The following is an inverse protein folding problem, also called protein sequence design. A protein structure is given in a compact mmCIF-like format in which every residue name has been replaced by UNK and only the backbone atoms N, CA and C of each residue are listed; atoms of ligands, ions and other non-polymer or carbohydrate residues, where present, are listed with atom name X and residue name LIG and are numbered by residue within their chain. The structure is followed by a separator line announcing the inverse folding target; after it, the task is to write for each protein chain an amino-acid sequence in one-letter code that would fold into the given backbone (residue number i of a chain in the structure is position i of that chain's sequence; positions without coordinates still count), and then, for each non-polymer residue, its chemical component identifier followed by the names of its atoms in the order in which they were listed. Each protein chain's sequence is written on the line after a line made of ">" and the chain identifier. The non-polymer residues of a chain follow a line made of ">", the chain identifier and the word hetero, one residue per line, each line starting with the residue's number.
data_IF_252014527138
#
_entry.id   IF_252014527138
#
_cell.length_a   1.000
_cell.length_b   1.000
_cell.length_c   1.000
_cell.angle_alpha   90.00
_cell.angle_beta   90.00
_cell.angle_gamma   90.00
#
_symmetry.space_group_name_H-M   'P 1'
#
loop_
_entity.id
_entity.type
_entity.pdbx_description
1 polymer ?
#
# COMPACT_ATOMS: atom_id res chain seq x y z
N UNK A 1 -11.29 -18.26 -23.28
CA UNK A 1 -11.88 -18.43 -22.42
C UNK A 1 -12.44 -17.47 -22.09
N UNK A 2 -13.34 -16.42 -21.73
CA UNK A 2 -13.24 -15.41 -20.50
C UNK A 2 -13.65 -15.98 -19.18
N UNK A 3 -12.83 -15.59 -18.46
CA UNK A 3 -12.71 -15.75 -17.00
C UNK A 3 -13.26 -14.46 -16.20
N UNK A 4 -14.31 -14.85 -15.59
CA UNK A 4 -15.33 -14.10 -15.38
C UNK A 4 -14.56 -13.74 -13.91
N UNK A 5 -14.36 -12.80 -13.65
CA UNK A 5 -13.49 -12.12 -12.39
C UNK A 5 -15.12 -12.05 -11.51
N UNK A 6 -14.88 -12.40 -10.10
CA UNK A 6 -15.76 -12.30 -9.25
C UNK A 6 -16.24 -10.82 -8.76
N UNK A 7 -17.29 -10.16 -9.21
CA UNK A 7 -17.66 -8.99 -8.75
C UNK A 7 -17.65 -8.70 -7.22
N UNK A 8 -16.68 -8.99 -6.35
CA UNK A 8 -16.64 -8.76 -5.16
C UNK A 8 -15.25 -7.83 -4.43
N UNK A 9 -14.70 -7.64 -5.32
CA UNK A 9 -13.53 -6.42 -5.21
C UNK A 9 -14.33 -4.75 -5.19
N UNK A 10 -15.03 -5.08 -6.41
CA UNK A 10 -15.94 -4.12 -7.14
C UNK A 10 -17.07 -3.18 -5.94
N UNK A 11 -17.45 -3.74 -4.53
CA UNK A 11 -18.24 -3.11 -3.57
C UNK A 11 -17.87 -3.16 -2.50
N UNK A 12 -16.66 -2.09 -2.82
CA UNK A 12 -16.28 -1.23 -1.09
C UNK A 12 -17.03 0.36 -1.85
N UNK A 13 -18.45 0.10 -1.73
CA UNK A 13 -18.78 1.24 -1.75
C UNK A 13 -19.97 1.40 -0.40
N UNK A 14 -19.73 2.04 0.56
CA UNK A 14 -20.10 2.54 1.66
C UNK A 14 -21.40 3.03 1.23
N UNK A 15 -22.40 2.50 2.02
CA UNK A 15 -23.72 2.98 1.51
C UNK A 15 -24.21 4.12 2.44
N UNK A 16 -23.65 5.42 2.35
CA UNK A 16 -24.02 6.73 3.49
C UNK A 16 -24.84 7.71 2.42
N UNK A 17 -25.56 7.94 2.00
CA UNK A 17 -26.93 8.91 1.72
C UNK A 17 -26.53 9.62 3.23
N UNK A 18 -25.92 10.41 3.32
CA UNK A 18 -26.03 12.08 3.01
C UNK A 18 -25.05 13.35 3.41
N UNK A 19 -24.99 14.32 2.61
CA UNK A 19 -24.27 15.60 2.81
C UNK A 19 -23.40 15.86 2.93
N UNK A 20 -22.35 15.91 2.01
CA UNK A 20 -20.64 16.82 2.26
C UNK A 20 -19.48 16.13 2.23
N UNK A 21 -19.77 15.94 0.79
CA UNK A 21 -18.33 15.26 0.72
C UNK A 21 -17.50 16.22 0.28
N UNK A 22 -16.09 16.68 0.23
CA UNK A 22 -15.45 18.00 -0.01
C UNK A 22 -14.86 18.02 -1.90
N UNK A 23 -15.62 18.84 -2.16
CA UNK A 23 -15.53 19.05 -3.77
C UNK A 23 -14.11 19.22 -4.11
N UNK A 24 -13.80 18.23 -4.98
CA UNK A 24 -12.14 18.74 -5.32
C UNK A 24 -12.27 19.47 -6.66
N UNK A 25 -12.09 20.55 -6.76
CA UNK A 25 -12.03 21.94 -7.02
C UNK A 25 -10.38 21.86 -7.86
N UNK A 26 -9.73 21.50 -9.36
CA UNK A 26 -9.05 21.85 -9.94
C UNK A 26 -8.83 22.41 -10.35
N UNK A 27 -7.89 23.63 -10.39
CA UNK A 27 -7.44 24.77 -11.61
C UNK A 27 -6.19 24.61 -11.90
N UNK A 28 -6.08 24.69 -12.87
CA UNK A 28 -4.75 24.40 -13.66
C UNK A 28 -3.44 24.33 -12.86
N UNK A 29 -3.33 22.67 -12.89
CA UNK A 29 -1.69 22.40 -12.18
C UNK A 29 -1.55 22.49 -10.61
N UNK A 30 -2.47 22.50 -9.98
CA UNK A 30 -2.51 22.82 -8.60
C UNK A 30 -3.26 22.05 -7.76
N UNK A 31 -3.31 20.83 -7.15
CA UNK A 31 -3.90 19.81 -6.37
C UNK A 31 -4.09 20.51 -5.20
N UNK A 32 -5.33 21.31 -4.96
CA UNK A 32 -6.03 22.39 -3.94
C UNK A 32 -6.17 21.57 -3.00
N UNK A 33 -6.47 20.86 -2.18
CA UNK A 33 -7.39 19.94 -1.14
C UNK A 33 -8.05 21.57 -0.61
N UNK A 34 -8.91 21.20 -0.51
CA UNK A 34 -10.16 22.45 0.47
C UNK A 34 -10.47 21.60 1.22
N UNK A 35 -10.44 21.52 2.80
CA UNK A 35 -10.17 21.15 3.79
C UNK A 35 -11.82 21.72 4.16
N UNK A 36 -12.85 20.50 4.80
CA UNK A 36 -14.06 21.50 5.41
C UNK A 36 -13.64 22.50 6.67
N UNK A 37 -13.80 23.96 7.41
CA UNK A 37 -13.48 24.25 8.41
C UNK A 37 -13.73 23.18 9.84
N UNK A 38 -12.85 22.60 10.39
CA UNK A 38 -12.65 21.56 11.08
C UNK A 38 -12.98 22.48 12.52
N UNK A 39 -13.61 21.74 13.31
CA UNK A 39 -13.91 22.56 14.83
C UNK A 39 -12.86 22.19 15.53
N UNK A 40 -12.21 23.32 16.82
CA UNK A 40 -11.02 23.20 17.38
C UNK A 40 -11.19 21.55 18.28
N UNK A 41 -11.60 20.74 18.49
CA UNK A 41 -11.99 19.53 19.13
C UNK A 41 -11.38 18.65 17.87
N UNK A 42 -11.45 19.00 16.78
CA UNK A 42 -10.73 17.52 15.60
C UNK A 42 -9.02 17.82 15.85
N UNK A 43 -8.24 18.67 16.07
CA UNK A 43 -7.09 18.44 15.69
C UNK A 43 -6.30 17.16 16.47
N UNK A 44 -7.10 16.42 17.04
CA UNK A 44 -6.26 15.30 17.93
C UNK A 44 -6.28 14.14 16.47
N UNK A 45 -7.05 13.68 15.62
CA UNK A 45 -6.91 12.78 14.16
C UNK A 45 -6.10 13.09 13.07
N UNK A 46 -4.92 13.83 13.54
CA UNK A 46 -4.29 14.31 12.24
C UNK A 46 -2.76 13.59 11.90
N UNK A 47 -2.84 12.62 12.95
CA UNK A 47 -1.64 12.06 12.83
C UNK A 47 -1.14 11.14 11.52
N UNK A 48 -2.61 10.57 11.04
CA UNK A 48 -1.67 9.83 8.96
C UNK A 48 -2.34 10.83 8.06
N UNK A 49 -2.84 12.27 8.06
CA UNK A 49 -3.44 13.35 7.62
C UNK A 49 -1.59 14.21 7.28
N UNK A 50 -0.86 13.87 8.79
CA UNK A 50 0.59 14.84 8.29
C UNK A 50 1.19 14.01 7.45
N UNK A 51 1.59 12.69 7.43
CA UNK A 51 2.68 11.67 7.14
C UNK A 51 2.69 12.30 5.52
N UNK A 52 0.99 12.22 4.70
CA UNK A 52 0.73 12.89 3.55
C UNK A 52 1.12 14.53 2.94
N UNK A 53 1.06 15.25 4.01
CA UNK A 53 1.57 16.37 3.70
C UNK A 53 2.96 16.46 3.88
N UNK A 54 3.51 15.72 5.02
CA UNK A 54 4.91 15.88 4.73
C UNK A 54 5.43 15.54 3.88
N UNK A 55 5.04 14.30 2.66
CA UNK A 55 5.62 13.80 2.10
C UNK A 55 5.44 14.97 0.49
N UNK A 56 4.46 15.55 0.34
CA UNK A 56 4.08 16.44 -0.48
C UNK A 56 5.02 17.80 0.03
N UNK A 57 5.14 18.16 1.25
CA UNK A 57 6.42 19.21 1.69
C UNK A 57 7.92 18.55 1.51
N UNK A 58 7.81 17.09 1.78
CA UNK A 58 9.34 17.05 1.23
C UNK A 58 9.47 16.95 -0.51
N UNK A 59 8.74 17.02 -1.25
CA UNK A 59 8.44 17.05 -2.57
C UNK A 59 8.42 18.56 -2.63
N UNK A 60 7.91 19.06 -1.50
CA UNK A 60 7.72 20.84 -2.16
C UNK A 60 9.17 21.36 -1.69
N UNK A 61 10.11 20.74 -0.77
CA UNK A 61 11.13 21.51 0.04
C UNK A 61 12.02 21.44 -1.30
N UNK A 62 12.41 20.88 -2.90
CA UNK A 62 12.73 20.83 -3.63
C UNK A 62 12.63 22.47 -4.63
N UNK A 63 11.13 22.72 -4.08
CA UNK A 63 10.71 23.81 -4.43
C UNK A 63 10.01 24.04 -6.32
N UNK A 64 10.08 22.66 -6.80
CA UNK A 64 10.02 22.51 -8.44
C UNK A 64 8.48 21.72 -8.13
N UNK A 65 7.41 22.64 -9.41
CA UNK A 65 6.26 21.79 -9.04
C UNK A 65 6.77 20.99 -10.34
N UNK A 66 6.18 19.76 -10.44
CA UNK A 66 5.95 18.32 -11.43
C UNK A 66 5.41 19.31 -12.77
N UNK A 67 5.38 20.28 -13.08
CA UNK A 67 5.41 20.78 -14.18
C UNK A 67 6.91 21.56 -14.90
N UNK A 68 7.41 21.42 -13.83
CA UNK A 68 9.04 22.22 -14.11
C UNK A 68 10.14 20.83 -14.90
N UNK A 69 10.10 19.88 -14.79
CA UNK A 69 10.46 18.62 -15.16
C UNK A 69 10.08 18.35 -16.35
N UNK A 70 11.18 19.11 -17.46
CA UNK A 70 11.17 18.60 -18.86
C UNK A 70 11.63 17.67 -19.87
N UNK A 71 11.96 16.16 -18.84
CA UNK A 71 12.27 15.18 -19.48
C UNK A 71 11.86 14.04 -18.37
N UNK A 72 10.64 13.60 -18.68
CA UNK A 72 9.78 12.68 -17.40
C UNK A 72 9.30 11.39 -18.30
N UNK A 73 9.62 10.20 -17.43
CA UNK A 73 9.59 8.70 -17.52
C UNK A 73 8.37 8.24 -16.37
N UNK A 74 7.83 7.73 -17.55
CA UNK A 74 6.43 6.94 -16.77
C UNK A 74 6.11 5.86 -17.67
N UNK A 75 6.52 4.56 -16.42
CA UNK A 75 6.38 3.01 -16.87
C UNK A 75 5.64 2.23 -15.90
N UNK A 76 4.49 2.00 -16.91
CA UNK A 76 3.25 1.39 -16.03
C UNK A 76 3.72 -0.13 -16.36
N UNK A 77 3.63 -1.27 -15.15
CA UNK A 77 4.10 -2.73 -15.62
C UNK A 77 2.06 -3.08 -15.35
N UNK A 78 1.83 -3.75 -16.29
CA UNK A 78 0.80 -4.48 -16.47
C UNK A 78 0.95 -5.98 -16.03
N UNK A 79 -0.20 -6.89 -16.18
CA UNK A 79 -0.02 -8.12 -16.03
C UNK A 79 0.28 -8.68 -17.58
N UNK A 80 0.15 -7.90 -18.74
CA UNK A 80 0.42 -8.88 -19.97
C UNK A 80 1.48 -7.67 -20.50
N UNK A 81 1.55 -6.20 -20.43
CA UNK A 81 2.58 -5.51 -20.95
C UNK A 81 2.89 -4.61 -20.09
N UNK A 82 3.92 -4.28 -20.47
CA UNK A 82 4.74 -2.67 -19.83
C UNK A 82 5.02 -2.04 -20.80
N UNK A 83 4.10 -0.87 -20.28
CA UNK A 83 4.06 0.17 -21.55
C UNK A 83 5.43 1.32 -21.25
N UNK A 84 6.24 1.83 -21.18
CA UNK A 84 6.89 3.29 -21.57
C UNK A 84 6.48 4.40 -21.78
N UNK A 85 6.57 5.50 -21.57
CA UNK A 85 6.21 7.04 -22.39
C UNK A 85 7.36 7.85 -21.67
N UNK A 86 7.65 8.52 -22.61
CA UNK A 86 9.06 9.27 -22.12
C UNK A 86 8.12 10.55 -22.92
N UNK A 87 8.12 11.61 -22.08
CA UNK A 87 7.89 13.41 -22.28
C UNK A 87 9.30 13.88 -22.36
N UNK A 88 9.62 14.43 -23.56
CA UNK A 88 10.19 15.59 -23.82
C UNK A 88 10.36 16.74 -24.47
N UNK A 89 10.09 18.24 -23.27
CA UNK A 89 9.52 19.31 -24.24
C UNK A 89 8.00 19.30 -24.66
N UNK A 90 7.13 18.55 -23.79
CA UNK A 90 5.83 18.24 -24.20
C UNK A 90 5.85 17.15 -25.66
N UNK A 91 6.24 16.95 -26.24
CA UNK A 91 6.45 15.64 -27.24
C UNK A 91 7.07 14.18 -26.19
N UNK A 92 5.93 13.38 -27.05
CA UNK A 92 5.70 12.04 -26.36
C UNK A 92 6.03 10.97 -27.51
N UNK A 93 6.89 10.00 -26.54
CA UNK A 93 7.50 8.98 -27.68
C UNK A 93 6.77 7.50 -26.35
N UNK A 94 6.54 6.18 -27.33
CA UNK A 94 5.98 5.40 -26.29
C UNK A 94 6.75 4.04 -26.86
N UNK A 95 6.58 3.08 -25.98
CA UNK A 95 7.16 1.78 -26.30
C UNK A 95 6.02 1.19 -25.44
N UNK A 96 5.69 -0.65 -25.73
CA UNK A 96 4.88 -1.01 -25.66
C UNK A 96 5.70 -2.66 -25.69
N UNK A 97 5.67 -3.38 -24.64
CA UNK A 97 6.55 -4.66 -24.19
C UNK A 97 5.48 -5.74 -23.60
N UNK A 98 5.99 -7.50 -23.82
CA UNK A 98 5.47 -7.86 -23.41
C UNK A 98 5.99 -7.94 -21.87
N UNK A 99 5.00 -8.08 -20.69
CA UNK A 99 5.31 -8.44 -19.37
C UNK A 99 6.57 -9.45 -19.05
N UNK A 100 7.62 -9.27 -18.29
CA UNK A 100 8.01 -10.28 -17.77
C UNK A 100 8.09 -10.75 -16.48
N UNK A 101 6.96 -11.31 -15.77
CA UNK A 101 6.52 -11.66 -14.49
C UNK A 101 7.41 -12.32 -13.66
N UNK A 102 8.48 -12.64 -14.22
CA UNK A 102 9.86 -13.37 -13.69
C UNK A 102 10.75 -12.76 -13.08
N UNK A 103 11.16 -11.55 -13.68
CA UNK A 103 11.64 -10.09 -13.54
C UNK A 103 11.36 -8.91 -14.03
N UNK A 104 10.51 -8.48 -13.33
CA UNK A 104 9.68 -7.19 -12.99
C UNK A 104 10.61 -5.97 -13.58
N UNK A 105 11.53 -5.72 -12.93
CA UNK A 105 12.87 -4.47 -12.99
C UNK A 105 13.71 -4.96 -13.99
N UNK A 106 13.97 -5.97 -14.91
CA UNK A 106 14.28 -6.15 -16.02
C UNK A 106 13.36 -5.71 -16.94
N UNK A 107 11.99 -6.09 -16.58
CA UNK A 107 11.30 -5.16 -17.96
C UNK A 107 11.46 -4.17 -17.71
N UNK A 108 11.07 -3.60 -16.63
CA UNK A 108 10.58 -2.00 -17.27
C UNK A 108 12.44 -1.26 -17.28
N UNK A 109 13.27 -1.78 -16.67
CA UNK A 109 14.61 -1.42 -17.86
C UNK A 109 14.17 -1.42 -19.10
N UNK A 110 14.01 -2.57 -19.70
CA UNK A 110 13.92 -2.85 -21.19
C UNK A 110 12.98 -1.75 -21.90
N UNK A 111 11.75 -1.99 -21.31
CA UNK A 111 10.97 -0.12 -21.75
C UNK A 111 11.59 0.94 -21.72
N UNK A 112 12.11 0.94 -20.01
CA UNK A 112 12.76 2.67 -20.22
C UNK A 112 13.92 2.72 -21.44
N UNK A 113 15.16 1.99 -21.39
CA UNK A 113 16.11 1.81 -22.45
C UNK A 113 15.27 2.00 -24.12
N UNK A 114 14.57 1.29 -24.65
CA UNK A 114 14.04 1.51 -25.57
C UNK A 114 13.47 2.58 -26.21
N UNK A 115 12.84 3.19 -25.27
CA UNK A 115 11.89 4.60 -25.21
C UNK A 115 13.20 6.00 -25.08
N UNK A 116 14.04 5.15 -24.12
CA UNK A 116 15.12 6.50 -24.46
C UNK A 116 15.85 6.47 -25.30
N UNK A 117 16.09 5.16 -26.20
CA UNK A 117 16.94 5.17 -27.25
C UNK A 117 16.00 5.66 -28.64
N UNK A 118 14.77 5.41 -29.01
CA UNK A 118 14.07 5.85 -29.76
C UNK A 118 14.60 7.40 -30.18
N UNK A 119 14.65 8.40 -28.66
CA UNK A 119 14.33 9.38 -28.59
C UNK A 119 15.63 10.45 -28.44
N UNK A 120 16.91 9.56 -28.43
CA UNK A 120 18.52 10.02 -28.28
C UNK A 120 18.33 10.36 -27.21
N UNK A 121 17.67 10.29 -25.92
CA UNK A 121 17.87 10.98 -24.91
C UNK A 121 18.51 9.73 -23.80
N UNK A 122 19.68 10.55 -23.24
CA UNK A 122 20.47 9.83 -22.63
C UNK A 122 20.40 9.96 -20.93
N UNK A 123 20.57 8.75 -20.74
CA UNK A 123 19.55 8.18 -18.98
C UNK A 123 19.59 9.13 -18.31
N UNK A 124 20.73 9.93 -17.82
CA UNK A 124 21.13 10.97 -17.05
C UNK A 124 20.48 12.21 -17.44
N UNK A 125 19.95 12.12 -18.23
CA UNK A 125 18.85 13.34 -18.71
C UNK A 125 17.33 13.65 -17.72
N UNK A 126 17.21 12.18 -17.72
CA UNK A 126 16.04 11.65 -17.15
C UNK A 126 15.70 12.56 -15.85
N UNK A 127 14.94 13.42 -15.86
CA UNK A 127 14.49 14.66 -14.51
C UNK A 127 13.36 13.75 -13.21
N UNK A 128 12.32 12.88 -14.23
CA UNK A 128 11.82 12.35 -13.23
C UNK A 128 11.13 11.02 -13.66
N UNK A 129 10.83 9.87 -12.70
CA UNK A 129 10.19 8.81 -13.22
C UNK A 129 9.19 8.40 -12.45
N UNK A 130 7.87 7.99 -12.68
CA UNK A 130 6.76 7.85 -12.69
C UNK A 130 6.53 6.43 -12.61
N UNK A 131 6.50 5.74 -11.60
CA UNK A 131 5.80 3.73 -11.75
C UNK A 131 4.39 3.52 -11.24
N UNK A 132 3.92 2.86 -12.61
CA UNK A 132 2.35 2.27 -11.99
C UNK A 132 2.96 0.73 -12.09
N UNK A 133 2.47 -0.17 -11.27
CA UNK A 133 2.62 -1.35 -11.25
C UNK A 133 1.38 -2.50 -10.61
N UNK A 134 0.98 -3.50 -11.45
CA UNK A 134 0.06 -4.68 -11.02
C UNK A 134 0.50 -5.61 -9.99
N UNK A 135 1.79 -5.58 -9.84
CA UNK A 135 2.83 -6.48 -8.89
C UNK A 135 2.20 -6.61 -7.50
N UNK A 136 1.52 -5.75 -6.85
CA UNK A 136 0.73 -5.98 -5.67
C UNK A 136 -0.14 -6.46 -5.74
N UNK A 137 -1.15 -6.25 -6.78
CA UNK A 137 -2.69 -6.60 -6.86
C UNK A 137 -2.57 -8.28 -7.06
N UNK A 138 -1.49 -8.33 -8.12
CA UNK A 138 -1.44 -9.90 -8.62
C UNK A 138 -0.94 -11.01 -7.57
N UNK A 139 -0.17 -10.22 -6.61
CA UNK A 139 0.39 -11.11 -5.86
C UNK A 139 -0.95 -11.66 -4.98
N UNK A 140 -1.68 -10.70 -4.55
CA UNK A 140 -2.84 -10.77 -3.74
C UNK A 140 -3.99 -11.65 -4.48
N UNK A 141 -4.46 -11.86 -5.73
CA UNK A 141 -5.43 -12.24 -6.59
C UNK A 141 -5.04 -13.98 -6.58
N UNK A 142 -3.49 -13.63 -7.16
CA UNK A 142 -2.62 -15.49 -7.04
C UNK A 142 -2.36 -15.62 -5.48
N UNK A 143 -2.60 -15.21 -4.34
CA UNK A 143 -2.34 -15.50 -3.48
C UNK A 143 -0.62 -16.19 -3.53
N UNK A 144 0.57 -15.29 -3.91
CA UNK A 144 1.73 -15.55 -4.16
C UNK A 144 2.41 -13.92 -3.24
N UNK A 145 1.80 -14.04 -1.40
CA UNK A 145 2.32 -13.13 -0.92
C UNK A 145 3.41 -13.80 0.05
N UNK A 146 3.89 -13.24 0.80
CA UNK A 146 4.75 -13.84 1.99
C UNK A 146 4.03 -14.44 3.14
N UNK A 147 4.72 -15.94 3.91
CA UNK A 147 4.35 -15.87 4.96
C UNK A 147 3.76 -15.45 5.90
N UNK A 148 2.41 -15.16 6.32
CA UNK A 148 2.35 -13.56 7.23
C UNK A 148 1.48 -14.65 8.40
N UNK A 149 2.09 -14.02 9.60
CA UNK A 149 1.35 -14.13 10.84
C UNK A 149 0.23 -12.68 10.78
N UNK A 150 -0.84 -12.47 11.99
CA UNK A 150 -1.65 -11.65 12.42
C UNK A 150 -1.44 -11.72 13.76
N UNK A 151 -1.09 -10.90 14.89
CA UNK A 151 -0.93 -10.49 16.30
C UNK A 151 -2.02 -9.57 16.32
N UNK A 152 -2.43 -10.43 17.72
CA UNK A 152 -3.81 -10.16 17.94
C UNK A 152 -4.27 -9.62 19.84
N UNK A 153 -5.28 -8.46 19.98
CA UNK A 153 -5.49 -9.09 21.42
C UNK A 153 -6.66 -10.19 21.71
N UNK A 154 -6.29 -10.79 22.91
CA UNK A 154 -6.73 -12.37 23.10
C UNK A 154 -8.09 -12.42 23.24
N UNK A 155 -8.33 -13.46 22.71
CA UNK A 155 -9.98 -13.18 22.90
C UNK A 155 -10.42 -12.87 21.38
N UNK A 156 -9.95 -12.19 20.25
CA UNK A 156 -10.40 -11.98 19.35
C UNK A 156 -9.73 -11.97 18.28
N UNK A 157 -9.26 -13.24 18.18
CA UNK A 157 -8.35 -13.89 16.88
C UNK A 157 -9.25 -14.50 15.81
N UNK A 158 -10.59 -14.39 15.79
CA UNK A 158 -11.21 -14.96 14.92
C UNK A 158 -12.06 -13.68 14.45
N UNK A 159 -11.62 -12.49 14.59
CA UNK A 159 -12.52 -11.33 13.72
C UNK A 159 -12.05 -11.31 12.39
N UNK A 160 -10.92 -11.66 11.60
CA UNK A 160 -10.96 -11.77 10.30
C UNK A 160 -11.73 -13.25 9.61
N UNK A 161 -12.22 -13.83 10.59
CA UNK A 161 -13.43 -14.86 10.33
C UNK A 161 -14.86 -14.63 9.94
N UNK A 162 -15.19 -13.87 11.39
CA UNK A 162 -16.57 -13.11 11.87
C UNK A 162 -16.75 -12.10 10.11
N UNK A 163 -15.84 -11.57 10.13
CA UNK A 163 -15.67 -9.84 9.22
C UNK A 163 -17.32 -9.07 9.99
N UNK A 164 -17.93 -9.37 8.85
CA UNK A 164 -19.22 -8.50 9.40
C UNK A 164 -20.33 -9.44 9.00
N UNK A 165 -20.63 -10.32 9.01
CA UNK A 165 -20.93 -11.73 9.35
C UNK A 165 -22.60 -11.24 8.49
N UNK A 166 -22.05 -10.85 7.61
CA UNK A 166 -23.32 -11.05 6.39
C UNK A 166 -22.75 -11.90 5.39
N UNK A 167 -23.81 -12.29 4.61
CA UNK A 167 -23.64 -13.38 3.56
C UNK A 167 -23.95 -12.94 2.39
N UNK A 168 -22.96 -13.31 1.09
CA UNK A 168 -23.62 -13.06 -0.11
C UNK A 168 -24.36 -13.32 -0.94
N UNK A 169 -25.32 -14.11 -0.34
CA UNK A 169 -26.27 -15.15 -0.55
C UNK A 169 -27.24 -15.34 0.46
N UNK A 170 -27.99 -14.69 0.84
CA UNK A 170 -29.03 -15.06 2.08
C UNK A 170 -29.05 -16.51 2.33
N UNK A 171 -30.07 -16.99 1.28
CA UNK A 171 -30.50 -18.20 1.12
C UNK A 171 -29.69 -19.32 0.34
N UNK A 172 -28.50 -18.86 0.11
CA UNK A 172 -27.28 -20.02 -0.22
C UNK A 172 -26.43 -20.57 0.98
N UNK A 173 -27.20 -21.84 1.37
CA UNK A 173 -26.30 -22.37 2.37
C UNK A 173 -25.16 -23.01 2.12
N UNK A 174 -25.15 -22.97 0.57
CA UNK A 174 -23.38 -23.99 -0.27
C UNK A 174 -22.60 -22.89 -0.14
N UNK A 175 -22.74 -21.17 0.23
CA UNK A 175 -22.35 -20.03 -0.31
C UNK A 175 -20.47 -20.57 1.03
N UNK A 176 -19.44 -20.40 0.37
CA UNK A 176 -18.00 -20.28 0.87
C UNK A 176 -17.87 -19.13 0.84
N UNK A 177 -17.44 -18.23 2.13
CA UNK A 177 -16.48 -17.11 1.89
C UNK A 177 -14.86 -17.66 1.38
N UNK A 178 -14.30 -16.58 0.75
CA UNK A 178 -12.87 -16.86 0.32
C UNK A 178 -12.05 -16.67 1.89
N UNK A 179 -11.26 -17.56 1.86
CA UNK A 179 -10.32 -18.03 3.44
C UNK A 179 -9.85 -16.73 3.37
N UNK A 180 -9.34 -16.05 4.63
CA UNK A 180 -8.25 -14.80 4.82
C UNK A 180 -7.28 -15.35 4.33
N UNK A 181 -6.59 -14.02 3.84
CA UNK A 181 -4.72 -14.10 3.66
C UNK A 181 -4.13 -14.93 4.44
N UNK A 182 -4.60 -14.67 6.07
CA UNK A 182 -3.93 -15.29 7.32
C UNK A 182 -4.64 -16.62 7.76
N UNK A 183 -4.22 -17.71 7.48
CA UNK A 183 -5.03 -18.38 8.30
C UNK A 183 -5.22 -18.65 9.96
N UNK A 184 -6.17 -19.51 10.59
CA UNK A 184 -6.40 -18.83 11.87
C UNK A 184 -5.36 -19.70 12.91
N UNK A 185 -4.24 -20.19 12.20
CA UNK A 185 -3.08 -21.22 12.99
C UNK A 185 -2.00 -19.72 13.09
N UNK A 186 -2.14 -18.70 12.04
CA UNK A 186 -1.17 -17.87 12.03
C UNK A 186 -1.75 -16.53 12.90
N UNK A 187 -2.69 -16.44 13.58
CA UNK A 187 -2.88 -15.82 14.18
C UNK A 187 -2.99 -15.81 15.60
N UNK A 188 -1.72 -14.81 16.35
CA UNK A 188 -1.06 -15.09 17.53
C UNK A 188 -1.72 -14.07 18.27
N UNK A 189 -2.12 -14.64 19.32
CA UNK A 189 -3.02 -13.91 20.20
C UNK A 189 -2.16 -13.12 21.42
N UNK A 190 -2.10 -11.88 22.32
CA UNK A 190 -1.37 -11.83 22.91
C UNK A 190 -2.28 -11.35 24.04
N UNK A 191 -1.38 -10.67 25.44
CA UNK A 191 -2.70 -10.22 26.60
C UNK A 191 -1.99 -9.26 26.54
N UNK A 192 -3.76 -8.23 26.31
CA UNK A 192 -3.61 -6.78 26.38
C UNK A 192 -4.80 -6.42 26.20
N UNK A 193 -5.47 -5.27 26.76
CA UNK A 193 -6.55 -3.94 26.24
C UNK A 193 -6.70 -3.00 26.22
N UNK A 194 -6.96 -2.40 25.40
CA UNK A 194 -7.32 -1.06 25.45
C UNK A 194 -8.80 -1.15 25.38
N UNK A 195 -9.35 0.32 25.86
CA UNK A 195 -10.54 0.87 25.11
C UNK A 195 -10.92 1.81 24.21
N UNK A 196 -12.00 1.83 23.70
CA UNK A 196 -12.00 2.66 22.93
C UNK A 196 -11.30 4.42 22.54
N UNK A 197 -11.42 4.99 23.86
CA UNK A 197 -10.86 6.57 24.17
C UNK A 197 -9.18 6.03 24.18
N UNK A 198 -8.28 5.12 24.16
CA UNK A 198 -7.31 4.84 24.41
C UNK A 198 -6.63 4.46 25.34
N UNK A 199 -7.52 4.25 26.76
CA UNK A 199 -6.73 4.51 28.14
C UNK A 199 -6.76 2.55 28.13
N UNK A 200 -5.62 2.16 28.72
CA UNK A 200 -5.16 0.75 28.93
C UNK A 200 -5.84 0.40 29.67
N UNK A 201 -6.58 -1.05 29.65
CA UNK A 201 -7.18 -1.74 30.42
C UNK A 201 -6.59 -3.04 31.49
N UNK A 202 -5.81 -3.33 30.27
CA UNK A 202 -5.14 -4.47 30.58
C UNK A 202 -3.59 -4.09 30.29
N UNK A 203 -2.71 -4.09 30.74
CA UNK A 203 -1.38 -3.75 30.27
C UNK A 203 -0.71 -4.58 29.26
N UNK A 204 0.08 -4.55 28.53
CA UNK A 204 0.67 -5.58 27.57
C UNK A 204 1.62 -6.71 28.12
N UNK A 205 1.29 -7.62 28.47
CA UNK A 205 2.61 -8.86 28.72
C UNK A 205 3.16 -8.92 27.74
N UNK A 206 4.41 -8.19 28.23
CA UNK A 206 5.64 -8.49 27.22
C UNK A 206 5.95 -9.72 27.03
N UNK A 207 6.00 -10.98 27.97
CA UNK A 207 6.38 -11.96 28.38
C UNK A 207 5.33 -13.05 27.13
N UNK A 208 4.12 -12.40 27.01
CA UNK A 208 2.89 -13.03 26.00
C UNK A 208 3.62 -12.92 24.88
N UNK A 209 4.47 -12.00 24.03
CA UNK A 209 4.84 -11.68 23.37
C UNK A 209 6.28 -12.22 23.11
N UNK A 210 6.81 -12.18 23.94
CA UNK A 210 8.48 -12.94 23.62
C UNK A 210 8.23 -14.75 23.37
N UNK A 211 7.32 -15.50 24.14
CA UNK A 211 6.57 -16.85 23.93
C UNK A 211 6.04 -16.42 22.07
N UNK A 212 5.74 -16.07 21.97
CA UNK A 212 5.25 -15.88 20.04
C UNK A 212 6.72 -15.84 19.15
N UNK A 213 7.86 -15.82 19.41
CA UNK A 213 9.38 -15.40 18.73
C UNK A 213 9.40 -16.88 18.63
N UNK A 214 9.83 -17.95 19.03
CA UNK A 214 10.17 -19.58 18.64
C UNK A 214 8.94 -20.11 17.58
N UNK A 215 7.86 -19.66 17.97
CA UNK A 215 6.92 -20.25 16.88
C UNK A 215 7.11 -19.30 15.29
N UNK A 216 7.38 -18.17 15.14
CA UNK A 216 7.61 -17.38 14.33
C UNK A 216 8.64 -18.02 13.21
N UNK A 217 9.76 -18.36 14.04
CA UNK A 217 11.20 -18.73 13.52
C UNK A 217 10.58 -20.13 12.82
N UNK A 218 9.99 -21.44 14.11
CA UNK A 218 9.60 -22.26 13.10
C UNK A 218 9.10 -22.65 12.42
N UNK A 219 8.18 -21.24 12.40
CA UNK A 219 6.95 -21.31 10.80
C UNK A 219 7.52 -20.76 9.89
N UNK A 220 8.77 -19.91 10.21
CA UNK A 220 9.31 -19.04 9.00
C UNK A 220 8.41 -18.58 8.50
N UNK A 221 8.39 -17.62 9.22
CA UNK A 221 6.87 -16.26 9.06
C UNK A 221 8.18 -15.27 8.22
N UNK A 222 7.77 -14.14 7.34
CA UNK A 222 8.47 -13.55 6.45
C UNK A 222 8.02 -12.17 6.89
N UNK A 223 7.12 -11.63 6.95
CA UNK A 223 5.80 -10.65 7.88
C UNK A 223 5.30 -11.14 8.78
N UNK A 224 4.67 -9.59 9.73
CA UNK A 224 3.82 -9.77 11.11
C UNK A 224 3.06 -8.50 10.73
N UNK A 225 1.43 -8.91 10.75
CA UNK A 225 0.71 -7.37 10.79
C UNK A 225 0.00 -7.64 12.32
N UNK A 226 0.38 -6.71 13.08
CA UNK A 226 -0.59 -6.30 14.37
C UNK A 226 -1.47 -5.44 14.27
N UNK A 227 -2.51 -6.18 14.51
CA UNK A 227 -3.65 -5.69 15.04
C UNK A 227 -4.57 -5.82 16.32
N UNK A 228 -4.09 -5.09 16.96
CA UNK A 228 -4.67 -4.84 18.12
C UNK A 228 -6.24 -4.06 18.22
N UNK A 229 -6.53 -4.59 19.26
CA UNK A 229 -8.28 -3.97 19.67
C UNK A 229 -7.77 -2.45 20.05
N UNK A 230 -8.40 -1.31 19.58
CA UNK A 230 -8.95 0.30 19.24
C UNK A 230 -6.85 1.01 19.63
N UNK A 231 -6.38 0.15 18.57
CA UNK A 231 -4.49 0.66 18.16
C UNK A 231 -4.82 2.02 17.81
N UNK A 232 -6.13 2.25 16.81
CA UNK A 232 -6.59 3.27 16.39
C UNK A 232 -6.25 4.26 17.19
N UNK A 233 -6.82 4.55 18.30
CA UNK A 233 -7.24 5.55 19.43
C UNK A 233 -5.52 5.73 20.11
N UNK A 234 -4.85 4.43 20.73
CA UNK A 234 -3.73 4.52 21.48
C UNK A 234 -2.59 3.48 20.69
N UNK A 235 -1.54 3.80 19.55
CA UNK A 235 -0.79 2.80 18.95
C UNK A 235 0.65 2.08 20.00
N UNK A 236 0.00 2.49 21.57
CA UNK A 236 1.40 2.60 22.26
C UNK A 236 1.89 0.59 22.28
N UNK A 237 1.27 -0.28 22.56
CA UNK A 237 0.90 -1.78 22.56
C UNK A 237 1.44 -2.15 21.32
N UNK A 238 0.77 -1.77 19.90
CA UNK A 238 1.55 -2.10 18.87
C UNK A 238 2.67 -1.63 18.70
N UNK A 239 3.55 -0.12 18.85
CA UNK A 239 4.75 -0.38 18.92
C UNK A 239 5.91 -1.17 20.01
N UNK A 240 5.63 -1.00 20.98
CA UNK A 240 6.31 -1.89 22.14
C UNK A 240 6.55 -3.98 21.25
N UNK A 241 5.45 -4.07 20.83
CA UNK A 241 5.22 -5.56 20.34
C UNK A 241 6.36 -5.16 18.82
N UNK A 242 6.29 -4.20 18.27
CA UNK A 242 6.99 -4.31 16.79
C UNK A 242 8.55 -3.81 17.75
N UNK A 243 9.14 -3.05 18.44
CA UNK A 243 10.16 -2.99 19.48
C UNK A 243 10.69 -4.24 19.68
N UNK A 244 10.14 -5.26 20.83
CA UNK A 244 10.63 -6.30 20.75
C UNK A 244 10.56 -7.15 20.00
N UNK A 245 9.78 -7.76 18.79
CA UNK A 245 10.07 -8.13 17.54
C UNK A 245 11.42 -8.35 16.92
N UNK A 246 11.63 -6.78 16.75
CA UNK A 246 12.60 -6.19 15.73
C UNK A 246 13.96 -6.81 16.38
N UNK A 247 13.77 -6.45 18.20
CA UNK A 247 14.88 -7.10 18.49
C UNK A 247 15.70 -8.07 18.32
N UNK A 248 14.45 -9.38 18.52
CA UNK A 248 14.68 -10.89 18.30
C UNK A 248 14.87 -11.39 16.63
N UNK A 249 14.04 -10.46 15.84
CA UNK A 249 14.04 -10.72 14.82
C UNK A 249 14.65 -9.62 13.57
N UNK A 250 15.63 -9.27 13.63
CA UNK A 250 15.52 -7.89 12.35
C UNK A 250 15.19 -8.29 11.22
N UNK A 251 15.21 -9.49 10.62
CA UNK A 251 15.16 -9.21 9.58
C UNK A 251 13.35 -9.26 9.02
N UNK A 252 12.48 -9.54 9.95
CA UNK A 252 10.89 -9.53 10.19
C UNK A 252 10.41 -8.40 9.48
N UNK A 253 9.62 -8.41 8.65
CA UNK A 253 8.76 -7.12 8.12
C UNK A 253 7.83 -6.95 8.72
N UNK A 254 7.57 -6.21 9.61
CA UNK A 254 6.23 -5.81 10.73
C UNK A 254 5.41 -4.27 9.97
N UNK A 255 4.53 -5.47 10.08
CA UNK A 255 2.66 -3.81 9.77
C UNK A 255 2.11 -3.35 10.78
N UNK A 256 2.12 -2.45 11.17
CA UNK A 256 1.43 -1.75 12.54
C UNK A 256 0.19 -1.41 12.02
N UNK A 257 -1.39 -1.87 12.55
CA UNK A 257 -2.51 -1.61 12.36
C UNK A 257 -2.61 -0.12 11.91
N UNK A 258 -2.06 0.56 13.44
CA UNK A 258 -2.20 2.38 13.82
C UNK A 258 -1.47 3.03 12.53
N UNK A 259 -0.32 2.43 11.59
CA UNK A 259 0.18 3.36 10.64
C UNK A 259 -0.39 2.79 9.11
N UNK A 260 -0.70 1.58 9.15
CA UNK A 260 -1.89 0.95 7.53
C UNK A 260 -2.78 1.32 7.55
N UNK A 261 -3.72 1.68 8.67
CA UNK A 261 -5.27 2.20 8.17
C UNK A 261 -5.87 2.00 9.78
N UNK A 262 -5.68 3.55 10.69
CA UNK A 262 -6.27 3.59 11.27
C UNK A 262 -7.48 4.13 11.53
N UNK A 263 -8.22 2.77 11.20
CA UNK A 263 -9.15 3.28 11.43
C UNK A 263 -10.52 2.13 12.41
N UNK A 264 -12.00 2.55 13.16
CA UNK A 264 -12.16 2.04 14.20
C UNK A 264 -12.95 0.56 13.68
N UNK A 265 -12.57 0.06 13.18
CA UNK A 265 -13.13 -1.22 12.56
C UNK A 265 -12.07 -2.13 12.77
N UNK A 266 -12.72 -3.69 13.55
CA UNK A 266 -11.15 -4.84 13.74
C UNK A 266 -11.10 -5.63 12.24
N UNK A 267 -12.00 -5.64 11.78
CA UNK A 267 -12.20 -5.96 10.61
C UNK A 267 -11.35 -5.48 9.23
N UNK A 268 -11.91 -4.60 9.00
CA UNK A 268 -11.12 -3.54 8.17
C UNK A 268 -9.93 -3.16 8.40
N UNK A 269 -9.45 -2.85 9.58
CA UNK A 269 -8.05 -2.52 9.88
C UNK A 269 -7.23 -3.58 9.86
N UNK A 270 -7.24 -5.00 10.64
CA UNK A 270 -6.83 -5.95 10.51
C UNK A 270 -6.47 -6.99 9.02
N UNK A 271 -7.70 -7.09 8.44
CA UNK A 271 -7.95 -7.23 7.07
C UNK A 271 -6.64 -6.73 5.97
N UNK A 272 -6.68 -5.28 6.07
CA UNK A 272 -5.54 -4.24 5.52
C UNK A 272 -4.33 -4.27 5.68
N UNK A 273 -4.05 -4.81 7.13
CA UNK A 273 -2.77 -4.46 7.77
C UNK A 273 -2.37 -5.71 7.19
N UNK A 274 -2.94 -6.96 7.29
CA UNK A 274 -2.46 -8.12 6.68
C UNK A 274 -2.73 -8.24 5.32
N UNK A 275 -3.26 -7.67 4.39
CA UNK A 275 -3.01 -8.00 3.00
C UNK A 275 -1.69 -6.65 2.64
N UNK A 276 -1.50 -5.39 3.55
CA UNK A 276 0.00 -4.47 3.72
C UNK A 276 0.93 -5.27 3.71
N UNK A 277 1.09 -6.53 5.03
CA UNK A 277 2.36 -7.12 5.43
C UNK A 277 2.66 -8.26 4.66
N UNK A 278 1.67 -9.00 3.93
CA UNK A 278 1.75 -10.49 3.10
C UNK A 278 2.48 -9.77 1.81
N UNK A 279 2.16 -8.96 1.31
CA UNK A 279 2.84 -7.82 -0.18
C UNK A 279 3.94 -7.48 0.15
N UNK A 280 4.20 -7.02 1.41
CA UNK A 280 5.46 -5.96 1.80
C UNK A 280 6.72 -6.27 1.60
N UNK A 281 6.62 -8.00 1.89
CA UNK A 281 8.64 -8.68 1.09
C UNK A 281 9.16 -8.59 -0.34
N UNK A 282 7.58 -8.88 -0.84
CA UNK A 282 7.48 -9.19 -2.17
C UNK A 282 7.82 -7.48 -2.47
N UNK A 283 6.97 -6.43 -2.74
CA UNK A 283 7.00 -4.95 -2.87
C UNK A 283 8.58 -3.99 -2.25
N UNK A 284 8.89 -4.91 -1.38
CA UNK A 284 10.33 -4.27 -1.18
C UNK A 284 11.44 -4.52 -1.56
N UNK A 285 11.43 -5.79 -1.99
CA UNK A 285 12.70 -6.57 -2.79
C UNK A 285 12.91 -5.84 -4.33
N UNK A 286 11.82 -5.99 -4.86
CA UNK A 286 11.43 -5.44 -6.21
C UNK A 286 11.46 -3.97 -5.99
N UNK A 287 11.41 -2.79 -5.53
CA UNK A 287 11.51 -1.70 -5.48
C UNK A 287 12.77 -1.53 -5.11
N UNK A 288 13.73 -1.74 -4.22
CA UNK A 288 14.96 -1.76 -3.60
C UNK A 288 15.76 -2.34 -5.17
N UNK A 289 15.41 -3.58 -5.55
CA UNK A 289 16.60 -3.75 -6.74
C UNK A 289 16.12 -3.24 -8.19
N UNK A 290 14.90 -2.27 -8.35
CA UNK A 290 14.64 -1.34 -9.32
C UNK A 290 15.26 0.00 -9.13
N UNK A 291 15.34 0.22 -7.74
CA UNK A 291 16.07 1.45 -7.31
C UNK A 291 17.63 1.24 -7.95
N UNK A 292 18.41 0.14 -7.15
CA UNK A 292 19.43 -0.25 -7.65
C UNK A 292 19.83 -0.31 -9.20
N UNK A 293 19.19 -0.76 -10.28
CA UNK A 293 19.59 -1.01 -11.42
C UNK A 293 19.31 0.30 -12.01
N UNK A 294 18.09 1.48 -11.74
CA UNK A 294 18.31 2.22 -12.32
C UNK A 294 19.55 3.48 -12.05
N UNK A 295 20.24 3.68 -10.84
CA UNK A 295 21.26 4.12 -10.67
C UNK A 295 22.06 3.35 -11.66
N UNK A 296 22.12 1.96 -11.65
CA UNK A 296 23.73 1.31 -12.36
C UNK A 296 23.78 1.77 -13.94
N UNK A 297 22.26 2.32 -14.55
CA UNK A 297 22.22 2.80 -15.94
C UNK A 297 22.28 4.39 -15.76
N UNK A 298 22.60 4.92 -14.79
CA UNK A 298 22.78 6.24 -14.81
C UNK A 298 22.06 7.44 -14.86
N UNK A 299 20.49 6.48 -14.56
CA UNK A 299 18.95 7.42 -13.95
C UNK A 299 19.31 7.45 -12.32
N UNK A 300 19.57 8.59 -11.90
CA UNK A 300 19.98 9.05 -10.23
C UNK A 300 18.36 10.41 -9.85
N UNK A 301 17.40 10.57 -10.87
CA UNK A 301 16.29 11.69 -10.69
C UNK A 301 15.42 10.58 -9.68
N UNK A 302 14.21 10.99 -8.91
CA UNK A 302 12.90 10.85 -8.30
C UNK A 302 12.58 9.58 -8.67
N UNK A 303 12.28 8.43 -8.16
CA UNK A 303 11.12 7.46 -8.55
C UNK A 303 9.83 7.60 -7.99
N UNK A 304 9.17 8.06 -8.19
CA UNK A 304 7.45 8.09 -7.81
C UNK A 304 6.52 6.97 -8.04
N UNK A 305 6.02 6.53 -7.65
CA UNK A 305 4.71 5.37 -7.83
C UNK A 305 3.43 5.66 -7.61
N UNK A 306 2.76 5.67 -8.37
CA UNK A 306 1.50 5.67 -8.45
C UNK A 306 0.68 5.12 -7.36
N UNK A 307 -0.16 5.79 -6.90
CA UNK A 307 -1.04 4.86 -5.55
C UNK A 307 -2.79 4.81 -6.17
N UNK A 308 -3.50 3.96 -5.51
CA UNK A 308 -4.72 3.75 -6.02
C UNK A 308 -5.26 5.40 -5.91
N UNK A 309 -5.08 5.87 -4.96
CA UNK A 309 -5.72 7.25 -4.39
C UNK A 309 -5.48 8.00 -5.83
N UNK A 310 -4.98 8.24 -6.93
CA UNK A 310 -4.65 9.14 -8.30
C UNK A 310 -3.60 9.57 -7.98
N UNK A 311 -3.02 9.64 -6.74
CA UNK A 311 -1.56 10.57 -6.02
C UNK A 311 -0.22 9.74 -5.97
N UNK A 312 0.87 10.39 -6.33
CA UNK A 312 2.04 10.01 -5.99
C UNK A 312 2.45 9.55 -5.10
N UNK A 313 3.40 8.87 -4.11
CA UNK A 313 4.12 8.49 -3.20
C UNK A 313 5.99 8.35 -3.52
N UNK A 314 6.56 8.15 -2.49
CA UNK A 314 7.94 8.10 -2.72
C UNK A 314 8.03 6.23 -2.23
N UNK A 315 9.55 6.33 -3.29
CA UNK A 315 9.60 4.92 -3.01
C UNK A 315 9.71 4.51 -1.51
N UNK A 316 10.15 4.95 -0.28
CA UNK A 316 9.70 4.43 0.87
C UNK A 316 8.86 4.48 1.36
N UNK A 317 7.93 5.27 1.25
CA UNK A 317 6.10 5.32 1.25
C UNK A 317 5.62 3.80 0.73
N UNK A 318 6.13 3.75 -0.52
CA UNK A 318 5.72 2.27 -1.38
C UNK A 318 6.30 0.67 -0.53
N UNK A 319 7.38 1.14 0.04
CA UNK A 319 8.15 0.39 0.66
C UNK A 319 7.26 -0.35 1.60
N UNK A 320 6.96 0.83 2.50
CA UNK A 320 6.78 0.87 4.02
C UNK A 320 4.63 0.24 3.66
N UNK A 321 4.15 0.89 2.90
CA UNK A 321 3.05 0.80 2.50
C UNK A 321 2.05 0.37 1.21
N UNK A 322 2.63 -0.56 0.82
CA UNK A 322 2.72 -1.44 -0.37
C UNK A 322 1.34 -1.52 -0.79
N UNK A 323 0.45 -1.49 0.55
CA UNK A 323 -1.61 -2.00 -0.05
C UNK A 323 -1.70 -0.38 -0.54
N UNK A 324 -1.37 0.60 -1.08
CA UNK A 324 -1.52 1.73 -2.08
C UNK A 324 -1.33 2.34 -2.42
N UNK A 325 -0.58 0.80 -3.38
CA UNK A 325 -0.24 0.79 -4.78
C UNK A 325 -1.23 0.00 -5.83
N UNK A 326 -2.39 -0.69 -4.88
CA UNK A 326 -3.08 -2.06 -5.68
C UNK A 326 -3.92 -0.96 -6.19
N UNK A 327 -4.30 -1.54 -7.48
CA UNK A 327 -5.01 -0.55 -8.40
C UNK A 327 -4.84 0.49 -8.71
N UNK A 328 -3.20 0.80 -8.64
CA UNK A 328 -3.30 2.22 -9.30
C UNK A 328 -3.33 2.47 -11.01
N UNK A 329 -3.17 1.23 -11.86
CA UNK A 329 -3.38 1.34 -13.28
C UNK A 329 -5.08 1.74 -13.41
N UNK A 330 -6.40 1.27 -12.44
CA UNK A 330 -7.17 1.81 -13.04
C UNK A 330 -7.51 3.62 -12.21
N UNK A 331 -6.28 3.97 -11.50
CA UNK A 331 -6.71 5.34 -10.78
C UNK A 331 -5.88 6.61 -11.85
N UNK A 332 -4.78 5.40 -12.22
CA UNK A 332 -4.18 6.75 -13.30
C UNK A 332 -5.03 6.90 -14.59
N UNK A 333 -5.80 5.42 -15.13
CA UNK A 333 -6.87 5.56 -16.16
C UNK A 333 -8.04 6.61 -16.13
N UNK A 334 -9.02 6.68 -14.89
CA UNK A 334 -9.23 7.69 -14.75
C UNK A 334 -9.25 9.11 -14.65
N UNK A 335 -8.25 9.54 -14.24
CA UNK A 335 -7.01 10.82 -14.40
C UNK A 335 -7.23 11.06 -15.76
N UNK A 336 -6.74 9.93 -17.04
CA UNK A 336 -6.72 10.19 -18.02
C UNK A 336 -7.69 10.62 -18.75
N UNK A 337 -8.59 9.88 -18.47
CA UNK A 337 -10.05 9.93 -19.01
C UNK A 337 -10.80 11.23 -18.71
N UNK A 338 -10.69 11.74 -17.88
CA UNK A 338 -10.97 13.23 -17.03
C UNK A 338 -10.01 14.36 -18.42
N UNK A 339 -9.24 14.50 -18.65
CA UNK A 339 -8.41 15.72 -19.16
C UNK A 339 -8.72 15.02 -21.03
N UNK A 340 -9.25 14.31 -21.23
CA UNK A 340 -9.77 14.17 -22.88
C UNK A 340 -11.01 14.46 -22.53
#
# INVERSE_FOLDING_TARGET
>A
ASIKIPNQLLKLRSPLTNSSAPATVLTRGEVVWVSPKLSPTDKKTLGSRQASVRVLNEINRGNTPLTDFHIRLAVDIGGTFTDAVLEKDGVYATEKLLTTPAFPAQGFLTAAMKVLEATGTQPSDVELIIHGTTLATNALIEQKGAKTALIVTEGHRDSLEIAFENRFDQYDFAAHRSPPLVPRHFRLPVTERMNWRGAILIPLDEGSVEALIPEIERQEIESVAIGLLHAYANPNHEKRIKEILRAALPDLFISLSSDVCPEIREYDRQSTTCANAYIQPLMSRYLLELEAELKNIGIACPLLLMMSSGGLTTLATGIKFPIRLIDSGPAGGAILARDI
#
